data_IF_503019745849
#
_entry.id   IF_503019745849
#
_cell.length_a   1.000
_cell.length_b   1.000
_cell.length_c   1.000
_cell.angle_alpha   90.00
_cell.angle_beta   90.00
_cell.angle_gamma   90.00
#
_symmetry.space_group_name_H-M   'P 1'
#
loop_
_entity.id
_entity.type
_entity.pdbx_description
1 polymer ?
#
# COMPACT_ATOMS: atom_id res chain seq x y z
N UNK A 1 43.97 -38.42 -31.94
CA UNK A 1 44.17 -37.72 -31.20
C UNK A 1 43.45 -36.37 -30.43
N UNK A 2 42.95 -37.35 -29.45
CA UNK A 2 42.23 -36.46 -28.70
C UNK A 2 42.43 -34.91 -27.75
N UNK A 3 41.68 -33.88 -28.01
CA UNK A 3 42.17 -32.74 -27.33
C UNK A 3 41.52 -32.50 -25.59
N UNK A 4 42.30 -33.48 -25.26
CA UNK A 4 41.41 -32.61 -23.61
C UNK A 4 41.84 -31.35 -23.16
N UNK A 5 41.14 -30.28 -23.29
CA UNK A 5 41.71 -29.16 -22.95
C UNK A 5 40.83 -29.33 -21.32
N UNK A 6 41.53 -29.10 -20.47
CA UNK A 6 40.83 -29.05 -19.01
C UNK A 6 39.83 -27.27 -18.87
N UNK A 7 38.60 -27.84 -19.51
CA UNK A 7 37.68 -27.16 -19.11
C UNK A 7 37.45 -26.40 -17.65
N UNK A 8 38.25 -24.92 -17.64
CA UNK A 8 38.33 -24.23 -16.12
C UNK A 8 36.83 -24.05 -15.42
N UNK A 9 37.11 -24.64 -14.29
CA UNK A 9 36.16 -25.09 -13.50
C UNK A 9 34.92 -23.96 -13.29
N UNK A 10 35.13 -22.30 -13.73
CA UNK A 10 34.69 -21.32 -13.34
C UNK A 10 33.51 -21.01 -14.49
N UNK A 11 33.89 -21.77 -16.12
CA UNK A 11 32.65 -22.34 -16.92
C UNK A 11 30.71 -22.88 -16.33
N UNK A 12 31.39 -24.02 -14.97
CA UNK A 12 29.87 -24.61 -15.03
C UNK A 12 29.30 -23.68 -14.30
N UNK A 13 29.61 -22.81 -13.76
CA UNK A 13 28.61 -22.18 -11.83
C UNK A 13 28.20 -21.00 -12.80
N UNK A 14 28.56 -20.15 -14.05
CA UNK A 14 27.19 -19.48 -15.16
C UNK A 14 25.77 -20.07 -15.08
N UNK A 15 26.20 -21.08 -15.84
CA UNK A 15 24.74 -21.81 -16.29
C UNK A 15 24.11 -22.21 -15.10
N UNK A 16 24.16 -22.15 -13.64
CA UNK A 16 23.22 -22.43 -12.57
C UNK A 16 22.93 -21.21 -12.12
N UNK A 17 23.93 -20.31 -12.31
CA UNK A 17 22.96 -19.12 -11.86
C UNK A 17 21.81 -18.29 -12.36
N UNK A 18 21.56 -18.50 -13.46
CA UNK A 18 20.84 -17.88 -14.62
C UNK A 18 19.35 -18.35 -14.43
N UNK A 19 18.96 -19.51 -14.23
CA UNK A 19 18.30 -20.06 -14.12
C UNK A 19 16.78 -19.72 -12.83
N UNK A 20 17.61 -19.21 -11.37
CA UNK A 20 16.99 -19.08 -10.46
C UNK A 20 16.46 -17.54 -10.21
N UNK A 21 17.27 -16.35 -10.46
CA UNK A 21 17.25 -15.01 -10.52
C UNK A 21 16.07 -14.35 -11.33
N UNK A 22 15.35 -14.85 -12.29
CA UNK A 22 15.03 -14.23 -13.73
C UNK A 22 12.86 -14.61 -12.71
N UNK A 23 13.10 -15.73 -11.89
CA UNK A 23 12.10 -15.92 -11.35
C UNK A 23 11.59 -15.09 -9.86
N UNK A 24 12.71 -15.04 -9.09
CA UNK A 24 12.23 -13.90 -7.85
C UNK A 24 11.99 -12.75 -8.28
N UNK A 25 12.74 -11.93 -9.19
CA UNK A 25 12.67 -10.80 -9.57
C UNK A 25 10.65 -10.48 -10.10
N UNK A 26 10.64 -11.45 -11.01
CA UNK A 26 9.36 -11.67 -11.90
C UNK A 26 8.47 -11.68 -10.46
N UNK A 27 8.40 -12.43 -9.71
CA UNK A 27 7.91 -12.64 -8.50
C UNK A 27 7.51 -11.82 -7.38
N UNK A 28 8.47 -11.18 -7.21
CA UNK A 28 8.99 -9.90 -6.44
C UNK A 28 7.76 -8.59 -7.00
N UNK A 29 7.55 -8.21 -8.29
CA UNK A 29 6.95 -7.44 -8.82
C UNK A 29 5.36 -8.11 -8.80
N UNK A 30 5.02 -9.20 -9.23
CA UNK A 30 3.58 -9.28 -9.37
C UNK A 30 3.21 -9.30 -7.83
N UNK A 31 3.37 -9.97 -6.73
CA UNK A 31 3.45 -9.88 -5.72
C UNK A 31 2.81 -8.66 -5.19
N UNK A 32 4.04 -7.59 -5.11
CA UNK A 32 3.05 -6.12 -5.26
C UNK A 32 2.14 -5.41 -5.81
N UNK A 33 2.49 -5.45 -7.27
CA UNK A 33 0.92 -5.05 -7.76
C UNK A 33 -0.40 -6.15 -7.39
N UNK A 34 -0.63 -7.26 -7.41
CA UNK A 34 -1.75 -8.08 -7.25
C UNK A 34 -2.13 -7.82 -5.17
N UNK A 35 -1.10 -7.40 -4.43
CA UNK A 35 -1.58 -7.19 -2.73
C UNK A 35 -1.51 -5.28 -2.89
N UNK A 36 -0.73 -4.77 -3.79
CA UNK A 36 -1.43 -3.17 -4.11
C UNK A 36 -2.23 -3.38 -4.59
N UNK A 37 -2.96 -3.90 -5.84
CA UNK A 37 -4.55 -3.81 -5.80
C UNK A 37 -5.53 -3.87 -4.99
N UNK A 38 -4.92 -4.92 -3.87
CA UNK A 38 -6.13 -5.23 -2.37
C UNK A 38 -5.67 -4.21 -1.44
N UNK A 39 -4.93 -2.59 -1.62
CA UNK A 39 -4.16 -1.93 -0.71
C UNK A 39 -3.54 -2.38 0.21
N UNK A 40 -2.64 -3.19 0.20
CA UNK A 40 -1.59 -3.76 0.28
C UNK A 40 -0.23 -3.50 -0.09
N UNK A 41 0.14 -2.43 -0.11
CA UNK A 41 1.39 -2.54 -0.84
C UNK A 41 2.71 -1.85 0.69
N UNK A 42 4.15 -2.48 -0.63
CA UNK A 42 4.82 -3.33 0.15
C UNK A 42 5.33 -4.47 0.41
N UNK A 43 4.33 -5.31 -0.26
CA UNK A 43 4.85 -6.71 -0.12
C UNK A 43 5.13 -7.08 -1.04
N UNK A 44 6.11 -6.82 -1.76
CA UNK A 44 7.53 -6.88 -3.14
C UNK A 44 8.42 -7.10 -2.45
N UNK A 45 8.59 -5.45 -1.38
CA UNK A 45 9.45 -5.56 -0.47
C UNK A 45 9.91 -6.34 0.59
N UNK A 46 9.05 -6.74 0.94
CA UNK A 46 9.12 -7.44 2.39
C UNK A 46 9.46 -8.94 1.50
N UNK A 47 9.05 -9.20 0.41
CA UNK A 47 9.41 -10.85 -0.28
C UNK A 47 11.08 -10.41 -0.74
N UNK A 48 11.63 -9.21 -0.95
CA UNK A 48 12.79 -9.08 -1.11
C UNK A 48 13.78 -8.94 0.42
N UNK A 49 12.85 -8.54 1.29
CA UNK A 49 13.36 -8.67 2.45
C UNK A 49 14.18 -7.33 3.22
N UNK A 50 13.71 -6.71 2.62
CA UNK A 50 13.88 -5.21 2.61
C UNK A 50 12.52 -4.34 3.37
N UNK A 51 12.30 -4.62 4.75
CA UNK A 51 11.41 -4.15 5.49
C UNK A 51 11.32 -2.77 6.37
N UNK A 52 12.35 -1.76 5.96
CA UNK A 52 12.15 -0.96 6.33
C UNK A 52 12.22 -0.17 4.97
N UNK A 53 11.89 -0.46 3.54
CA UNK A 53 11.37 0.09 2.67
C UNK A 53 9.53 -0.45 2.29
N UNK A 54 9.41 -1.44 2.73
CA UNK A 54 8.21 -2.21 2.91
C UNK A 54 7.97 -1.12 3.79
N UNK A 55 7.72 -1.52 4.80
CA UNK A 55 7.06 -0.59 5.79
C UNK A 55 6.83 1.02 5.74
N UNK A 56 8.26 1.81 4.98
CA UNK A 56 7.66 3.41 4.72
C UNK A 56 6.99 3.24 3.60
N UNK A 57 7.23 2.48 2.40
CA UNK A 57 5.74 2.23 1.35
C UNK A 57 4.34 2.04 1.92
N UNK A 58 4.12 0.83 3.06
CA UNK A 58 2.89 0.96 2.82
C UNK A 58 2.35 1.81 3.78
N UNK A 59 3.13 2.58 4.99
CA UNK A 59 2.47 3.75 6.11
C UNK A 59 2.30 4.83 4.59
N UNK A 60 3.12 5.48 3.94
CA UNK A 60 2.30 6.13 2.79
C UNK A 60 1.42 5.52 2.25
N UNK A 61 1.56 4.21 1.88
CA UNK A 61 -0.23 4.57 1.00
C UNK A 61 -1.02 3.74 2.08
N UNK A 62 -1.20 3.66 3.15
CA UNK A 62 -2.28 4.11 4.13
C UNK A 62 -2.47 5.58 4.62
N UNK A 63 -1.62 5.99 4.09
CA UNK A 63 -1.83 7.84 4.64
C UNK A 63 -2.80 8.23 3.09
N UNK A 64 -2.21 7.63 2.03
CA UNK A 64 -2.92 7.91 0.79
C UNK A 64 -4.39 7.58 0.84
N UNK A 65 -4.37 6.28 1.28
CA UNK A 65 -5.89 6.13 1.39
C UNK A 65 -7.29 6.59 2.36
N UNK A 66 -5.93 6.85 3.11
CA UNK A 66 -7.09 8.09 4.44
C UNK A 66 -7.25 9.12 3.44
N UNK A 67 -6.70 9.74 2.56
CA UNK A 67 -6.21 11.23 2.44
C UNK A 67 -7.91 11.11 0.99
N UNK A 68 -8.00 9.66 0.29
CA UNK A 68 -8.48 9.47 -0.54
C UNK A 68 -10.00 9.18 0.05
N UNK A 69 -10.12 8.95 0.65
CA UNK A 69 -11.31 8.14 1.74
C UNK A 69 -11.52 9.33 1.92
N UNK A 70 -11.27 10.70 2.39
CA UNK A 70 -11.41 12.11 2.37
C UNK A 70 -12.19 12.91 1.74
N UNK A 71 -11.73 12.76 0.76
CA UNK A 71 -11.65 13.10 -0.71
C UNK A 71 -12.98 12.85 -1.61
N UNK A 72 -13.61 11.64 -1.44
CA UNK A 72 -14.48 10.59 -1.97
C UNK A 72 -15.20 11.26 -1.24
N UNK A 73 -15.67 11.13 0.01
CA UNK A 73 -16.07 11.48 1.18
C UNK A 73 -16.86 12.76 0.95
N UNK A 74 -16.12 13.99 0.83
CA UNK A 74 -16.68 15.11 0.71
C UNK A 74 -17.05 15.22 -0.69
N UNK A 75 -16.41 14.81 -2.00
CA UNK A 75 -17.12 14.64 -2.93
C UNK A 75 -18.39 13.82 -3.33
N UNK A 76 -18.96 13.28 -2.17
CA UNK A 76 -20.32 12.56 -2.64
C UNK A 76 -19.68 11.42 -3.80
N UNK A 77 -18.37 10.69 -3.77
CA UNK A 77 -18.00 9.39 -4.54
C UNK A 77 -17.42 9.75 -5.88
N UNK A 78 -17.69 11.11 -6.08
CA UNK A 78 -17.37 11.36 -7.73
C UNK A 78 -15.83 11.06 -8.01
N UNK A 79 -14.63 11.43 -6.93
CA UNK A 79 -13.19 11.38 -7.08
C UNK A 79 -12.82 9.54 -7.42
N UNK A 80 -13.80 8.96 -6.93
CA UNK A 80 -13.84 7.40 -6.66
C UNK A 80 -13.24 7.19 -8.21
N UNK A 81 -13.74 7.59 -9.16
CA UNK A 81 -13.36 7.30 -10.89
C UNK A 81 -11.77 7.43 -10.87
N UNK A 82 -10.98 8.36 -10.23
CA UNK A 82 -9.81 8.86 -9.96
C UNK A 82 -8.85 8.01 -9.13
N UNK A 83 -9.68 8.27 -8.44
CA UNK A 83 -8.65 6.97 -6.98
C UNK A 83 -7.95 5.76 -7.91
N UNK A 84 -8.88 4.80 -8.07
CA UNK A 84 -8.84 3.75 -8.82
C UNK A 84 -7.91 3.30 -9.80
N UNK A 85 -7.97 4.25 -10.84
CA UNK A 85 -6.68 4.17 -11.65
C UNK A 85 -5.24 4.68 -11.41
N UNK A 86 -5.27 6.08 -10.48
CA UNK A 86 -4.25 6.10 -9.52
C UNK A 86 -3.30 5.42 -9.06
N UNK A 87 -4.05 4.61 -7.61
CA UNK A 87 -3.60 3.50 -6.91
C UNK A 87 -3.34 2.54 -8.23
N UNK A 88 -4.15 1.69 -9.34
CA UNK A 88 -3.20 0.81 -10.07
C UNK A 88 -2.01 1.59 -11.23
N UNK A 89 -1.38 2.54 -10.80
CA UNK A 89 -0.49 3.27 -11.71
C UNK A 89 0.87 3.32 -10.43
N UNK A 90 0.44 3.96 -8.89
CA UNK A 90 1.31 3.76 -8.08
C UNK A 90 1.52 1.91 -7.87
N UNK A 91 0.72 1.23 -7.37
CA UNK A 91 1.00 -0.12 -7.33
C UNK A 91 1.82 -1.12 -8.92
N UNK A 92 1.73 -0.63 -9.41
CA UNK A 92 2.78 -0.95 -11.35
C UNK A 92 4.00 -0.42 -11.12
N UNK A 93 3.99 0.60 -10.47
CA UNK A 93 5.32 1.42 -10.33
C UNK A 93 6.11 1.15 -8.86
N UNK A 94 5.31 0.88 -7.97
CA UNK A 94 5.87 0.60 -6.59
C UNK A 94 6.44 -1.47 -6.93
N UNK A 95 5.58 -2.12 -8.26
CA UNK A 95 6.19 -3.43 -8.20
C UNK A 95 7.56 -3.54 -9.01
N UNK A 96 7.72 -2.70 -10.07
CA UNK A 96 9.16 -2.03 -11.26
C UNK A 96 10.12 -2.44 -10.07
N UNK A 97 10.22 -0.73 -9.59
CA UNK A 97 11.13 -0.72 -8.10
C UNK A 97 11.40 -1.87 -7.39
N UNK A 98 10.63 -2.72 -6.99
CA UNK A 98 10.98 -3.96 -5.99
C UNK A 98 11.92 -5.14 -6.95
N UNK A 99 11.37 -5.02 -8.02
CA UNK A 99 11.72 -5.65 -9.03
C UNK A 99 13.50 -5.86 -9.72
N UNK A 100 13.74 -3.94 -9.79
CA UNK A 100 14.93 -3.57 -10.04
C UNK A 100 16.01 -4.16 -8.81
N UNK A 101 15.24 -3.73 -7.74
CA UNK A 101 16.15 -3.99 -6.36
C UNK A 101 15.96 -5.73 -5.76
N UNK A 102 15.27 -6.27 -6.43
CA UNK A 102 15.56 -7.99 -6.21
C UNK A 102 16.79 -8.53 -7.17
N UNK A 103 16.71 -7.44 -8.56
CA UNK A 103 17.82 -7.77 -9.37
C UNK A 103 19.20 -7.24 -9.39
N UNK A 104 19.01 -6.19 -8.45
CA UNK A 104 20.27 -5.51 -8.49
C UNK A 104 21.49 -5.84 -7.10
N UNK A 105 20.38 -6.19 -6.58
CA UNK A 105 20.82 -6.96 -5.08
C UNK A 105 21.20 -8.58 -5.07
N UNK A 106 20.29 -9.28 -5.95
CA UNK A 106 20.54 -10.72 -5.66
C UNK A 106 19.86 -11.52 -4.52
N UNK A 107 18.97 -10.60 -3.58
CA UNK A 107 18.34 -10.26 -2.73
C UNK A 107 17.31 -12.37 -2.79
N UNK A 108 17.56 -12.92 -2.19
CA UNK A 108 16.14 -14.59 -2.47
C UNK A 108 15.22 -14.33 -1.40
N UNK A 109 14.31 -14.48 -2.10
CA UNK A 109 12.98 -13.57 -1.36
C UNK A 109 12.03 -14.89 -0.49
N UNK A 110 11.67 -14.38 0.53
CA UNK A 110 10.79 -15.61 1.13
C UNK A 110 9.58 -15.15 1.40
N UNK A 111 8.40 -16.32 0.75
CA UNK A 111 6.87 -16.35 1.38
C UNK A 111 6.41 -16.34 2.11
N UNK A 112 7.39 -16.33 3.40
CA UNK A 112 6.75 -16.26 4.80
C UNK A 112 6.95 -15.15 5.25
N UNK A 113 7.82 -14.13 5.04
CA UNK A 113 7.48 -12.56 4.92
C UNK A 113 6.13 -12.21 4.77
N UNK A 114 5.74 -12.27 3.23
CA UNK A 114 4.66 -11.91 2.44
C UNK A 114 3.26 -12.48 3.49
N UNK A 115 3.29 -13.56 3.71
CA UNK A 115 2.07 -14.41 4.66
C UNK A 115 1.74 -13.59 5.96
N UNK A 116 3.14 -13.20 6.28
CA UNK A 116 3.27 -12.47 8.10
C UNK A 116 2.50 -10.91 7.63
N UNK A 117 3.31 -10.48 6.63
CA UNK A 117 2.94 -9.00 6.13
C UNK A 117 1.54 -8.89 5.60
N UNK A 118 0.78 -9.55 4.97
CA UNK A 118 -0.34 -9.80 4.07
C UNK A 118 -1.22 -9.62 5.51
N UNK A 119 -0.88 -10.77 6.92
CA UNK A 119 -1.87 -11.26 8.09
C UNK A 119 -1.83 -9.51 8.55
N UNK A 120 -0.44 -9.23 8.93
CA UNK A 120 -0.36 -7.50 9.70
C UNK A 120 -1.12 -6.51 9.20
N UNK A 121 -0.93 -6.74 7.76
CA UNK A 121 -1.78 -5.35 7.00
C UNK A 121 -3.09 -5.58 6.72
N UNK A 122 -3.41 -6.50 6.55
CA UNK A 122 -5.24 -6.96 6.66
C UNK A 122 -5.86 -6.18 8.30
N UNK A 123 -5.37 -6.99 9.04
CA UNK A 123 -5.85 -6.68 10.58
C UNK A 123 -5.77 -5.09 10.81
N UNK A 124 -4.34 -4.22 9.94
CA UNK A 124 -4.26 -3.28 10.18
C UNK A 124 -5.44 -2.26 9.58
N UNK A 125 -5.81 -2.69 8.38
CA UNK A 125 -6.56 -2.11 7.09
C UNK A 125 -7.79 -2.16 7.70
N UNK A 126 -8.52 -3.29 7.71
CA UNK A 126 -9.41 -3.56 8.73
C UNK A 126 -9.54 -3.16 9.63
N UNK A 127 -8.96 -3.06 10.66
CA UNK A 127 -8.88 -2.25 11.76
C UNK A 127 -9.30 -0.81 11.88
N UNK A 128 -8.26 -0.16 11.07
CA UNK A 128 -8.55 1.12 10.58
C UNK A 128 -9.90 1.39 9.92
N UNK A 129 -10.82 0.85 9.34
CA UNK A 129 -11.90 0.84 8.23
C UNK A 129 -12.84 0.68 9.55
N UNK A 130 -12.87 0.16 10.63
CA UNK A 130 -14.03 -0.19 11.26
C UNK A 130 -13.77 0.69 12.31
N UNK A 131 -12.44 1.58 12.62
CA UNK A 131 -12.56 2.74 13.75
C UNK A 131 -13.07 3.92 12.93
N UNK A 132 -12.57 4.06 11.64
CA UNK A 132 -12.91 5.04 10.91
C UNK A 132 -14.84 5.10 10.64
N UNK A 133 -14.95 4.13 10.05
CA UNK A 133 -16.68 3.79 10.03
C UNK A 133 -17.64 4.17 11.68
N UNK A 134 -16.96 3.54 12.44
CA UNK A 134 -17.73 4.43 13.87
C UNK A 134 -17.57 5.83 14.37
N UNK A 135 -16.19 6.36 13.66
CA UNK A 135 -15.65 7.69 13.95
C UNK A 135 -17.42 8.44 12.81
N UNK A 136 -16.97 8.19 11.74
CA UNK A 136 -18.38 8.40 10.86
C UNK A 136 -19.81 8.18 11.23
N UNK A 137 -20.08 7.31 11.78
CA UNK A 137 -21.30 7.33 12.30
C UNK A 137 -21.21 7.79 13.64
N UNK A 138 -20.60 8.29 14.76
CA UNK A 138 -20.80 8.81 15.29
C UNK A 138 -20.87 10.31 15.27
N UNK A 139 -20.19 11.14 14.71
CA UNK A 139 -20.43 11.68 13.92
C UNK A 139 -21.60 12.82 13.20
N UNK A 140 -22.38 11.42 12.57
CA UNK A 140 -23.65 11.59 11.66
C UNK A 140 -24.44 11.20 13.23
N UNK A 141 -24.45 10.29 14.50
CA UNK A 141 -25.29 10.34 14.75
C UNK A 141 -25.55 11.74 16.06
N UNK A 142 -24.50 12.73 15.75
CA UNK A 142 -24.37 13.79 16.91
C UNK A 142 -25.37 14.84 15.61
N UNK A 143 -25.02 14.82 14.91
CA UNK A 143 -25.46 15.54 13.67
C UNK A 143 -27.15 15.57 13.55
N UNK A 144 -27.40 14.54 13.92
CA UNK A 144 -29.01 14.07 13.86
C UNK A 144 -29.61 14.24 15.22
N UNK A 145 -28.74 15.23 16.20
CA UNK A 145 -29.47 15.32 17.25
C UNK A 145 -30.16 16.57 17.18
N UNK A 146 -31.59 16.80 17.60
CA UNK A 146 -32.41 17.67 17.49
C UNK A 146 -31.96 18.92 18.16
N UNK A 147 -31.28 18.81 19.54
CA UNK A 147 -30.55 19.53 20.25
C UNK A 147 -29.47 20.26 19.85
N UNK A 148 -29.01 19.26 18.74
CA UNK A 148 -27.77 20.34 17.78
C UNK A 148 -28.34 21.09 16.94
N UNK A 149 -29.07 20.53 15.77
CA UNK A 149 -29.81 21.81 15.20
C UNK A 149 -30.50 22.93 15.66
N UNK A 150 -30.71 22.84 17.16
CA UNK A 150 -31.36 24.07 17.63
C UNK A 150 -30.41 24.77 18.39
N UNK A 151 -29.29 24.08 18.57
CA UNK A 151 -28.34 24.81 19.38
C UNK A 151 -27.12 25.57 17.39
N UNK A 152 -27.10 24.75 16.72
CA UNK A 152 -27.08 25.53 15.29
C UNK A 152 -27.48 26.39 15.01
N UNK A 153 -29.22 26.63 15.41
CA UNK A 153 -30.09 27.47 14.35
C UNK A 153 -29.72 28.82 15.77
N UNK A 154 -29.54 28.76 17.20
CA UNK A 154 -29.37 29.74 18.24
C UNK A 154 -28.43 30.51 18.18
N UNK A 155 -26.87 29.49 17.31
CA UNK A 155 -25.81 30.24 16.86
C UNK A 155 -25.43 31.31 15.81
N UNK A 156 -26.62 30.79 14.88
CA UNK A 156 -26.88 31.24 13.51
C UNK A 156 -27.73 32.69 13.90
N UNK A 157 -28.48 32.68 15.09
CA UNK A 157 -29.05 33.77 14.99
C UNK A 157 -28.41 35.06 16.14
N UNK A 158 -27.33 34.30 16.75
CA UNK A 158 -26.74 35.94 16.91
C UNK A 158 -25.55 36.63 16.08
N UNK A 159 -25.82 38.44 16.95
CA UNK A 159 -25.67 39.51 15.29
C UNK A 159 -24.08 39.11 15.80
N UNK A 160 -23.65 39.21 14.35
CA UNK A 160 -22.39 39.45 13.39
C UNK A 160 -20.98 40.09 14.48
N UNK A 161 -21.84 41.50 15.45
CA UNK A 161 -21.35 42.34 16.01
C UNK A 161 -20.95 41.34 17.60
N UNK A 162 -21.36 40.19 18.17
CA UNK A 162 -20.92 39.49 19.21
C UNK A 162 -20.17 38.36 18.57
N UNK A 163 -19.49 37.92 17.15
CA UNK A 163 -18.58 36.75 16.98
C UNK A 163 -17.27 37.11 16.41
N UNK A 164 -17.17 38.46 16.42
CA UNK A 164 -16.19 39.24 16.20
C UNK A 164 -14.90 39.63 17.20
N UNK A 165 -15.13 39.18 18.35
CA UNK A 165 -13.94 40.08 19.54
C UNK A 165 -13.65 38.71 20.11
#
# INVERSE_FOLDING_TARGET
MQNDSPQSPNQRQSFSQYSQSDSTDTIAMIIEIVFGIFGLMGMGWLYAGNFLYSGLIFIGFVILLLIETVIIVITGGLCACLALPLNIVIAIVSGLRARDYVRQTGAKGSVLYVIIGALVGVLLVCGLGILLFFILAAIGAIGSNPAFEDLMRELGSLPLSLLVV
#
